data_IF_384191923276
#
_entry.id   IF_384191923276
#
_cell.length_a   1.000
_cell.length_b   1.000
_cell.length_c   1.000
_cell.angle_alpha   90.00
_cell.angle_beta   90.00
_cell.angle_gamma   90.00
#
_symmetry.space_group_name_H-M   'P 1'
#
loop_
_entity.id
_entity.type
_entity.pdbx_description
1 polymer ?
#
# COMPACT_ATOMS: atom_id res chain seq x y z
N UNK A 1 -0.83 42.86 23.69
CA UNK A 1 -0.34 40.87 24.13
C UNK A 1 -1.52 40.81 22.96
N UNK A 2 -0.95 40.25 21.74
CA UNK A 2 -1.64 38.78 21.27
C UNK A 2 -1.95 38.17 21.22
N UNK A 3 -3.14 37.84 22.46
CA UNK A 3 -3.06 36.59 22.58
C UNK A 3 -4.13 35.29 20.94
N UNK A 4 -2.67 34.81 20.62
CA UNK A 4 -3.41 33.35 19.24
C UNK A 4 -4.20 33.09 19.88
N UNK A 5 -5.63 33.34 19.77
CA UNK A 5 -6.71 32.04 19.72
C UNK A 5 -6.40 30.91 18.89
N UNK A 6 -5.61 30.21 19.79
CA UNK A 6 -5.73 28.44 20.01
C UNK A 6 -6.66 27.70 19.14
N UNK A 7 -7.69 28.13 19.32
CA UNK A 7 -8.90 27.36 19.05
C UNK A 7 -9.61 27.59 17.35
N UNK A 8 -9.91 27.01 16.78
CA UNK A 8 -10.05 26.82 15.27
C UNK A 8 -11.80 27.27 15.82
N UNK A 9 -12.43 27.60 14.73
CA UNK A 9 -13.97 27.86 14.76
C UNK A 9 -15.02 27.00 14.79
N UNK A 10 -13.81 25.69 14.15
CA UNK A 10 -14.75 24.46 14.16
C UNK A 10 -14.97 24.19 15.42
N UNK A 11 -13.93 23.86 16.57
CA UNK A 11 -13.31 23.26 17.43
C UNK A 11 -14.25 24.14 18.51
N UNK A 12 -14.53 25.30 18.13
CA UNK A 12 -15.48 25.60 19.07
C UNK A 12 -16.90 25.79 18.67
N UNK A 13 -17.36 25.55 17.37
CA UNK A 13 -18.93 24.89 16.88
C UNK A 13 -18.74 23.68 17.20
N UNK A 14 -17.89 23.11 17.48
CA UNK A 14 -18.28 21.10 17.95
C UNK A 14 -18.32 21.36 19.41
N UNK A 15 -17.55 22.11 20.61
CA UNK A 15 -17.84 21.97 21.68
C UNK A 15 -19.24 22.56 22.08
N UNK A 16 -19.17 23.93 21.55
CA UNK A 16 -20.72 24.12 22.40
C UNK A 16 -21.71 23.38 21.63
N UNK A 17 -21.83 22.37 20.87
CA UNK A 17 -22.68 21.91 19.75
C UNK A 17 -22.39 20.23 20.28
N UNK A 18 -22.02 20.40 21.62
CA UNK A 18 -21.60 18.25 21.90
C UNK A 18 -21.16 17.39 20.60
N UNK A 19 -20.38 18.28 19.70
CA UNK A 19 -20.04 17.14 18.64
C UNK A 19 -18.89 16.36 18.95
N UNK A 20 -18.87 14.86 19.45
CA UNK A 20 -17.61 14.39 19.27
C UNK A 20 -16.69 14.40 18.28
N UNK A 21 -15.24 15.16 18.87
CA UNK A 21 -14.66 15.28 17.69
C UNK A 21 -13.73 14.54 18.01
N UNK A 22 -12.87 13.46 16.91
CA UNK A 22 -12.32 12.42 16.72
C UNK A 22 -10.28 13.29 17.06
N UNK A 23 -9.80 12.48 18.15
CA UNK A 23 -8.31 13.38 17.94
C UNK A 23 -7.60 12.55 17.17
N UNK A 24 -7.30 13.53 16.03
CA UNK A 24 -6.64 12.95 14.59
C UNK A 24 -5.31 13.92 14.95
N UNK A 25 -3.76 13.20 14.85
CA UNK A 25 -2.73 13.64 15.08
C UNK A 25 -1.80 13.63 13.59
N UNK A 26 -2.36 12.80 12.43
CA UNK A 26 -2.01 12.68 11.73
C UNK A 26 -2.62 12.06 10.55
N UNK A 27 -2.41 12.21 9.38
CA UNK A 27 -3.09 11.57 7.68
C UNK A 27 -3.67 9.98 8.20
N UNK A 28 -2.55 9.59 8.79
CA UNK A 28 -3.30 8.07 8.85
C UNK A 28 -3.64 8.08 10.13
N UNK A 29 -3.52 9.18 10.92
CA UNK A 29 -5.45 8.36 11.91
C UNK A 29 -6.53 9.10 11.16
N UNK A 30 -6.68 10.00 10.23
CA UNK A 30 -7.42 10.34 10.00
C UNK A 30 -7.89 9.03 8.33
N UNK A 31 -7.27 8.93 8.03
CA UNK A 31 -7.39 7.41 7.27
C UNK A 31 -7.72 6.39 7.87
N UNK A 32 -7.61 6.16 9.25
CA UNK A 32 -8.05 5.02 10.27
C UNK A 32 -9.47 5.25 10.70
N UNK A 33 -9.83 6.51 11.07
CA UNK A 33 -10.64 7.24 11.76
C UNK A 33 -11.72 6.49 10.33
N UNK A 34 -11.40 7.06 9.22
CA UNK A 34 -12.56 6.66 7.72
C UNK A 34 -12.39 5.27 7.35
N UNK A 35 -11.87 4.31 8.05
CA UNK A 35 -12.44 2.87 8.09
C UNK A 35 -11.28 2.15 7.35
N UNK A 36 -9.95 3.13 6.98
CA UNK A 36 -9.03 2.32 6.51
C UNK A 36 -8.06 1.80 6.95
N UNK A 37 -6.97 0.87 6.57
CA UNK A 37 -5.72 0.57 7.33
C UNK A 37 -4.97 1.83 8.06
N UNK A 38 -4.37 1.77 9.29
CA UNK A 38 -3.79 2.83 9.61
C UNK A 38 -2.00 2.96 8.75
N UNK A 39 -1.91 1.32 8.57
CA UNK A 39 -0.53 1.11 8.14
C UNK A 39 -0.20 1.07 6.29
N UNK A 40 0.43 2.21 6.02
CA UNK A 40 0.15 2.86 4.41
C UNK A 40 0.78 1.07 3.59
N UNK A 41 1.10 0.77 4.12
CA UNK A 41 2.07 -0.32 3.04
C UNK A 41 0.52 -1.52 3.12
N UNK A 42 -0.35 -1.63 4.23
CA UNK A 42 -1.43 -2.65 4.04
C UNK A 42 -2.55 -1.62 3.20
N UNK A 43 -2.94 -0.73 3.01
CA UNK A 43 -3.41 -0.12 2.18
C UNK A 43 -3.29 0.01 0.77
N UNK A 44 -2.14 0.19 0.51
CA UNK A 44 -1.22 0.10 -0.84
C UNK A 44 -1.82 -1.08 -1.48
N UNK A 45 -1.29 -2.06 -0.98
CA UNK A 45 -1.35 -3.83 -1.28
C UNK A 45 -2.94 -4.14 -1.15
N UNK A 46 -3.75 -3.58 -0.56
CA UNK A 46 -5.12 -3.79 -0.66
C UNK A 46 -5.83 -2.75 -1.47
N UNK A 47 -5.59 -1.84 -1.89
CA UNK A 47 -5.77 -0.94 -3.06
C UNK A 47 -5.20 -1.30 -4.65
N UNK A 48 -4.17 -2.29 -4.58
CA UNK A 48 -3.58 -2.73 -5.75
C UNK A 48 -4.78 -2.99 -6.84
N UNK A 49 -4.92 -2.84 -8.22
CA UNK A 49 -5.61 -3.46 -9.00
C UNK A 49 -5.46 -4.81 -9.30
N UNK A 50 -6.50 -6.12 -10.03
CA UNK A 50 -6.31 -7.61 -9.44
C UNK A 50 -4.95 -8.33 -9.92
N UNK A 51 -4.94 -7.57 -11.14
CA UNK A 51 -3.85 -8.47 -11.93
C UNK A 51 -2.73 -7.76 -11.53
N UNK A 52 -2.36 -6.65 -10.94
CA UNK A 52 -0.73 -6.27 -10.46
C UNK A 52 -0.72 -6.70 -9.15
N UNK A 53 -1.91 -7.02 -7.98
CA UNK A 53 -1.85 -7.96 -7.08
C UNK A 53 -1.11 -9.55 -7.04
N UNK A 54 -2.19 -10.00 -8.24
CA UNK A 54 -1.42 -11.55 -8.75
C UNK A 54 -0.46 -11.72 -9.01
N UNK A 55 0.04 -10.79 -9.60
CA UNK A 55 1.40 -10.81 -10.82
C UNK A 55 2.54 -10.61 -9.48
N UNK A 56 2.26 -9.48 -7.80
CA UNK A 56 3.11 -9.29 -7.22
C UNK A 56 3.07 -10.90 -6.21
N UNK A 57 1.84 -11.66 -6.16
CA UNK A 57 1.12 -12.67 -5.47
C UNK A 57 2.37 -13.98 -6.10
N UNK A 58 2.59 -14.29 -7.79
CA UNK A 58 3.25 -15.23 -8.43
C UNK A 58 4.33 -14.56 -8.28
N UNK A 59 5.18 -13.60 -7.85
CA UNK A 59 6.78 -13.20 -7.64
C UNK A 59 7.19 -13.81 -6.39
N UNK A 60 5.76 -13.38 -5.44
CA UNK A 60 6.06 -13.54 -3.97
C UNK A 60 6.21 -15.27 -3.60
N UNK A 61 5.53 -15.96 -4.50
CA UNK A 61 5.91 -17.49 -4.60
C UNK A 61 4.95 -17.61 -3.07
N UNK A 62 3.49 -17.22 -3.12
CA UNK A 62 2.49 -17.19 -2.21
C UNK A 62 1.77 -18.40 -2.11
N UNK A 63 1.43 -19.27 -1.16
CA UNK A 63 0.75 -20.13 -1.06
C UNK A 63 -0.28 -20.41 0.11
N UNK A 64 -0.79 -21.48 -0.33
CA UNK A 64 -2.04 -21.70 1.26
C UNK A 64 -1.68 -21.77 2.62
N UNK A 65 -0.04 -22.49 2.81
CA UNK A 65 0.47 -22.30 3.65
C UNK A 65 0.72 -20.76 4.43
N UNK A 66 0.71 -19.99 2.97
CA UNK A 66 1.21 -18.11 3.64
C UNK A 66 -0.12 -17.36 4.27
N UNK A 67 -1.17 -18.21 4.22
CA UNK A 67 -2.48 -18.15 4.58
C UNK A 67 -2.67 -18.15 6.17
N UNK A 68 -3.24 -17.43 6.96
CA UNK A 68 -3.58 -17.39 8.35
C UNK A 68 -5.18 -18.75 8.22
N UNK A 69 -5.73 -18.18 7.08
CA UNK A 69 -7.35 -19.76 7.00
C UNK A 69 -6.71 -19.46 6.01
N UNK A 70 -6.95 -21.02 5.74
CA UNK A 70 -7.73 -21.66 4.28
C UNK A 70 -8.93 -20.58 3.58
N UNK A 71 -9.71 -20.03 4.28
CA UNK A 71 -10.98 -19.28 3.68
C UNK A 71 -11.05 -17.83 3.21
N UNK A 72 -9.17 -17.12 3.66
CA UNK A 72 -8.92 -15.80 3.47
C UNK A 72 -8.57 -16.15 1.63
N UNK A 73 -9.14 -15.23 0.96
CA UNK A 73 -9.14 -14.26 -0.34
C UNK A 73 -7.42 -14.34 -0.95
N UNK A 74 -6.57 -13.87 -0.02
CA UNK A 74 -5.34 -13.37 0.17
C UNK A 74 -5.41 -11.59 -0.59
N UNK A 75 -6.41 -11.35 -0.87
CA UNK A 75 -6.87 -9.88 -1.57
C UNK A 75 -6.14 -8.51 -0.27
N UNK A 76 -6.16 -9.00 1.12
CA UNK A 76 -5.80 -8.06 1.86
C UNK A 76 -4.39 -8.75 2.61
N UNK A 77 -3.36 -7.82 3.21
CA UNK A 77 -2.29 -8.05 3.69
C UNK A 77 -2.60 -8.66 4.75
N UNK A 78 -3.48 -8.30 5.44
CA UNK A 78 -3.55 -9.37 6.95
C UNK A 78 -4.07 -10.27 6.79
N UNK A 79 -4.32 -10.63 5.64
CA UNK A 79 -4.74 -12.60 5.08
C UNK A 79 -3.84 -13.31 5.69
N UNK A 80 -2.27 -12.70 5.31
CA UNK A 80 -1.33 -13.45 5.30
C UNK A 80 -0.67 -13.74 6.87
N UNK A 81 0.25 -15.13 6.60
CA UNK A 81 0.87 -14.86 8.26
C UNK A 81 2.20 -13.52 7.91
N UNK A 82 2.53 -14.34 8.67
CA UNK A 82 4.08 -12.94 8.83
C UNK A 82 5.24 -13.41 8.02
N UNK A 83 5.34 -14.74 7.67
CA UNK A 83 6.22 -15.21 6.75
C UNK A 83 5.25 -14.94 5.06
N UNK A 84 4.14 -15.02 5.21
CA UNK A 84 3.68 -14.66 3.71
C UNK A 84 3.92 -13.52 3.41
N UNK A 85 3.77 -12.37 4.85
CA UNK A 85 3.77 -11.08 4.48
C UNK A 85 5.49 -10.46 3.71
N UNK A 86 6.40 -10.86 4.63
CA UNK A 86 7.55 -11.33 4.24
C UNK A 86 8.14 -11.88 2.94
N UNK A 87 7.32 -12.58 2.62
CA UNK A 87 7.50 -13.41 1.14
C UNK A 87 7.35 -11.70 -0.06
N UNK A 88 5.80 -11.55 0.47
CA UNK A 88 5.04 -9.70 -0.42
C UNK A 88 6.57 -9.09 -0.57
N UNK A 89 6.94 -8.63 0.64
CA UNK A 89 7.65 -7.67 0.59
C UNK A 89 8.92 -7.48 -0.06
N UNK A 90 9.14 -8.99 -0.03
CA UNK A 90 10.80 -9.55 -1.06
C UNK A 90 10.58 -9.24 -2.14
N UNK A 91 9.24 -9.69 -2.57
CA UNK A 91 8.62 -10.13 -4.39
C UNK A 91 9.05 -7.99 -4.44
N UNK A 92 7.96 -7.07 -3.87
CA UNK A 92 7.99 -6.23 -4.15
C UNK A 92 9.16 -5.54 -4.07
N UNK A 93 10.04 -5.69 -3.09
CA UNK A 93 11.67 -5.35 -3.64
C UNK A 93 12.24 -5.79 -4.85
N UNK A 94 12.34 -6.98 -4.75
CA UNK A 94 12.54 -7.77 -6.36
C UNK A 94 12.42 -7.02 -7.94
N UNK A 95 11.26 -6.47 -7.65
CA UNK A 95 10.17 -5.93 -8.73
C UNK A 95 11.32 -4.48 -8.57
N UNK A 96 10.88 -3.54 -7.46
CA UNK A 96 11.70 -2.26 -7.71
C UNK A 96 13.04 -2.24 -8.10
N UNK A 97 13.87 -3.30 -7.73
CA UNK A 97 14.90 -3.35 -8.41
C UNK A 97 15.59 -3.02 -9.38
N UNK A 98 14.39 -4.46 -10.16
CA UNK A 98 14.26 -5.08 -11.47
C UNK A 98 13.92 -3.49 -12.54
N UNK A 99 13.13 -2.83 -12.08
CA UNK A 99 12.30 -1.77 -12.71
C UNK A 99 13.37 -0.36 -12.43
N UNK A 100 14.38 -0.51 -11.52
CA UNK A 100 15.71 0.32 -11.35
C UNK A 100 16.96 0.03 -12.32
N UNK A 101 16.92 -1.51 -12.48
CA UNK A 101 17.98 -1.66 -13.19
C UNK A 101 17.67 -1.64 -14.98
N UNK A 102 16.91 -1.39 -15.23
CA UNK A 102 16.68 -0.68 -16.73
C UNK A 102 16.27 0.96 -16.61
N UNK A 103 16.80 1.44 -17.71
CA UNK A 103 16.12 3.03 -17.90
C UNK A 103 15.11 3.26 -17.79
N UNK A 104 14.62 4.63 -17.08
CA UNK A 104 13.12 4.98 -16.60
C UNK A 104 12.26 4.37 -17.48
N UNK A 105 12.63 5.12 -18.94
CA UNK A 105 11.88 5.54 -20.68
C UNK A 105 11.35 4.44 -20.98
N UNK A 106 12.39 3.14 -20.71
CA UNK A 106 12.29 2.05 -21.61
C UNK A 106 10.88 1.97 -22.16
N UNK A 107 11.00 1.28 -23.30
CA UNK A 107 9.95 1.28 -23.73
C UNK A 107 9.66 -0.70 -24.80
N UNK A 108 8.57 -0.95 -24.86
CA UNK A 108 8.87 -1.87 -25.37
C UNK A 108 9.15 -2.41 -26.46
N UNK A 109 9.80 -1.89 -27.66
CA UNK A 109 10.04 -1.54 -28.79
C UNK A 109 11.32 -1.43 -29.12
N UNK A 110 11.76 -1.16 -27.65
CA UNK A 110 13.51 -1.35 -27.60
C UNK A 110 13.74 -2.43 -27.22
N UNK A 111 12.75 -3.31 -26.61
CA UNK A 111 12.66 -4.71 -26.28
C UNK A 111 13.48 -5.19 -27.70
N UNK A 112 12.64 -4.96 -28.90
CA UNK A 112 12.63 -5.74 -30.44
C UNK A 112 13.39 -5.07 -31.07
N UNK A 113 14.52 -4.46 -30.53
CA UNK A 113 15.52 -3.35 -31.16
C UNK A 113 17.06 -4.05 -30.77
N UNK A 114 17.02 -5.50 -30.90
CA UNK A 114 18.36 -6.19 -30.80
C UNK A 114 19.28 -6.67 -31.68
N UNK A 115 20.77 -6.83 -31.47
CA UNK A 115 21.61 -7.18 -32.45
C UNK A 115 20.97 -8.62 -32.73
N UNK A 116 20.99 -8.85 -34.05
CA UNK A 116 20.45 -10.32 -34.56
C UNK A 116 22.08 -10.79 -34.66
N UNK A 117 22.15 -12.08 -33.86
CA UNK A 117 23.58 -12.22 -34.22
C UNK A 117 23.22 -13.73 -35.03
N UNK A 118 23.47 -13.46 -36.01
CA UNK A 118 23.74 -15.10 -36.93
C UNK A 118 22.43 -14.72 -38.35
N UNK A 119 21.87 -14.10 -38.61
CA UNK A 119 21.36 -14.18 -39.87
C UNK A 119 22.52 -14.28 -41.30
#
# INVERSE_FOLDING_TARGET
MYVLETESAAEKYCKEHQVAVPKISSIDDSLHYLGESRFRVERSFDRLQQGFREFLLTIAEVDLSDLRSRHHTGFKLHHYTEQGQRKIARAFRKVRLLSQAFPESITEREFLQIDKRGE
#
